data_IF_670087800850
#
_entry.id   IF_670087800850
#
_cell.length_a   1.000
_cell.length_b   1.000
_cell.length_c   1.000
_cell.angle_alpha   90.00
_cell.angle_beta   90.00
_cell.angle_gamma   90.00
#
_symmetry.space_group_name_H-M   'P 1'
#
loop_
_entity.id
_entity.type
_entity.pdbx_description
1 polymer ?
#
# COMPACT_ATOMS: atom_id res chain seq x y z
N UNK A 1 7.61 11.46 -35.94
CA UNK A 1 8.17 11.53 -34.75
C UNK A 1 6.79 12.22 -34.07
N UNK A 2 6.12 11.43 -33.56
CA UNK A 2 4.70 12.28 -32.62
C UNK A 2 5.02 12.70 -31.48
N UNK A 3 4.57 13.96 -31.40
CA UNK A 3 5.43 14.50 -30.01
C UNK A 3 4.37 14.55 -28.83
N UNK A 4 4.57 13.71 -28.08
CA UNK A 4 3.42 13.67 -27.13
C UNK A 4 2.77 14.49 -26.43
N UNK A 5 1.12 14.51 -26.28
CA UNK A 5 0.76 15.65 -25.28
C UNK A 5 0.63 16.23 -24.62
N UNK A 6 1.43 15.68 -23.98
CA UNK A 6 1.96 16.42 -22.39
C UNK A 6 3.02 17.61 -22.57
N UNK A 7 3.40 17.82 -23.41
CA UNK A 7 4.37 18.66 -23.59
C UNK A 7 4.51 20.30 -24.19
N UNK A 8 2.66 20.47 -24.34
CA UNK A 8 2.01 21.51 -24.89
C UNK A 8 1.24 21.98 -23.56
N UNK A 9 1.82 22.06 -22.57
CA UNK A 9 1.07 23.35 -21.08
C UNK A 9 1.92 24.50 -21.07
N UNK A 10 2.24 25.88 -21.37
CA UNK A 10 3.10 26.60 -21.52
C UNK A 10 3.62 27.13 -19.93
N UNK A 11 4.90 27.22 -19.93
CA UNK A 11 5.49 27.73 -18.79
C UNK A 11 5.49 28.50 -18.14
N UNK A 12 5.05 27.89 -16.46
CA UNK A 12 5.24 28.89 -15.34
C UNK A 12 5.41 28.28 -13.98
N UNK A 13 6.76 28.47 -13.05
CA UNK A 13 6.76 28.29 -11.60
C UNK A 13 7.13 26.55 -11.46
N UNK A 14 8.72 26.33 -11.92
CA UNK A 14 9.12 25.71 -10.63
C UNK A 14 8.77 24.43 -10.14
N UNK A 15 7.97 23.54 -10.56
CA UNK A 15 7.33 22.81 -10.04
C UNK A 15 8.50 21.53 -10.89
N UNK A 16 8.99 19.84 -9.58
CA UNK A 16 8.80 18.68 -10.29
C UNK A 16 8.37 18.29 -11.28
N UNK A 17 8.70 18.19 -12.55
CA UNK A 17 7.69 17.10 -13.91
C UNK A 17 7.25 16.23 -13.03
N UNK A 18 5.66 15.83 -13.17
CA UNK A 18 5.01 14.86 -12.72
C UNK A 18 5.61 13.47 -12.96
N UNK A 19 6.15 13.30 -14.31
CA UNK A 19 6.96 12.06 -14.40
C UNK A 19 7.82 11.55 -13.38
N UNK A 20 8.65 12.86 -12.99
CA UNK A 20 9.97 12.52 -11.83
C UNK A 20 9.28 12.68 -10.39
N UNK A 21 8.21 12.95 -9.78
CA UNK A 21 7.90 12.93 -9.44
C UNK A 21 7.40 11.37 -8.91
N UNK A 22 6.61 11.05 -9.82
CA UNK A 22 5.96 9.43 -10.26
C UNK A 22 7.13 9.10 -9.76
N UNK A 23 8.53 8.92 -10.18
CA UNK A 23 9.70 8.21 -10.03
C UNK A 23 10.30 7.94 -8.69
N UNK A 24 9.98 9.22 -8.38
CA UNK A 24 10.52 9.22 -6.68
C UNK A 24 9.26 8.69 -6.08
N UNK A 25 8.72 8.46 -6.07
CA UNK A 25 6.87 8.12 -5.27
C UNK A 25 7.30 6.38 -5.76
N UNK A 26 7.50 5.77 -6.70
CA UNK A 26 7.67 4.32 -7.01
C UNK A 26 8.96 3.94 -6.43
N UNK A 27 10.05 4.64 -6.57
CA UNK A 27 11.43 4.30 -5.58
C UNK A 27 11.22 4.07 -4.44
N UNK A 28 10.04 5.74 -3.62
CA UNK A 28 9.92 5.47 -2.16
C UNK A 28 8.81 3.83 -1.77
N UNK A 29 8.47 3.80 -2.39
CA UNK A 29 6.99 2.47 -2.22
C UNK A 29 7.73 1.20 -2.70
N UNK A 30 9.07 1.01 -3.17
CA UNK A 30 9.66 -0.30 -3.37
C UNK A 30 10.57 -0.27 -2.08
N UNK A 31 10.72 1.13 -1.56
CA UNK A 31 11.62 0.44 -0.40
C UNK A 31 10.59 0.22 0.84
N UNK A 32 9.48 0.85 0.91
CA UNK A 32 8.68 0.13 1.79
C UNK A 32 7.87 -1.29 1.48
N UNK A 33 8.00 -1.65 0.28
CA UNK A 33 7.72 -2.82 0.01
C UNK A 33 8.88 -4.01 0.50
N UNK A 34 10.39 -3.95 0.00
CA UNK A 34 10.93 -4.50 1.39
C UNK A 34 11.45 -4.26 2.30
N UNK A 35 10.48 -3.87 3.27
CA UNK A 35 10.60 -3.41 4.62
C UNK A 35 9.53 -4.34 5.11
N UNK A 36 8.24 -4.30 4.37
CA UNK A 36 7.04 -5.20 4.61
C UNK A 36 7.27 -6.63 4.26
N UNK A 37 8.39 -7.44 3.17
CA UNK A 37 9.23 -8.39 2.89
C UNK A 37 9.68 -9.03 4.62
N UNK A 38 10.86 -8.16 4.61
CA UNK A 38 11.50 -8.51 5.82
C UNK A 38 10.77 -8.39 7.22
N UNK A 39 9.96 -7.76 7.42
CA UNK A 39 8.23 -8.14 8.45
C UNK A 39 7.84 -9.52 8.39
N UNK A 40 7.35 -9.79 6.94
CA UNK A 40 6.87 -10.92 6.91
C UNK A 40 7.50 -12.02 7.25
N UNK A 41 9.21 -12.22 6.42
CA UNK A 41 10.17 -13.45 6.78
C UNK A 41 10.05 -13.58 8.42
N UNK A 42 9.94 -12.04 9.22
CA UNK A 42 10.56 -11.77 10.79
C UNK A 42 9.08 -12.92 11.19
N UNK A 43 7.86 -12.35 11.02
CA UNK A 43 6.45 -12.76 11.52
C UNK A 43 6.20 -14.44 11.62
N UNK A 44 7.10 -14.84 10.50
CA UNK A 44 6.82 -16.35 9.66
C UNK A 44 7.80 -17.35 10.51
N UNK A 45 8.93 -16.74 10.45
CA UNK A 45 9.90 -17.53 11.89
C UNK A 45 9.58 -17.11 13.78
N UNK A 46 9.13 -16.24 13.74
CA UNK A 46 8.16 -15.99 14.97
C UNK A 46 7.15 -16.94 15.59
N UNK A 47 6.05 -17.15 13.96
CA UNK A 47 5.65 -18.34 14.65
C UNK A 47 5.65 -19.73 14.42
N UNK A 48 6.63 -20.21 14.00
CA UNK A 48 7.35 -20.88 13.80
C UNK A 48 7.88 -21.58 15.25
N UNK A 49 9.08 -20.73 15.64
CA UNK A 49 9.16 -20.57 17.02
C UNK A 49 8.08 -20.90 18.40
N UNK A 50 7.01 -19.75 18.42
CA UNK A 50 5.75 -20.32 18.91
C UNK A 50 5.62 -21.81 18.87
N UNK A 51 5.37 -22.14 17.25
CA UNK A 51 3.97 -23.32 17.24
C UNK A 51 5.13 -24.70 17.85
N UNK A 52 6.85 -24.51 17.81
CA UNK A 52 7.81 -25.36 18.05
C UNK A 52 7.94 -25.63 19.99
N UNK A 53 7.58 -24.54 20.49
CA UNK A 53 7.33 -23.99 21.87
C UNK A 53 5.68 -24.83 22.60
N UNK A 54 5.00 -24.20 21.83
CA UNK A 54 3.50 -25.53 21.50
C UNK A 54 3.42 -26.48 21.82
N UNK A 55 4.19 -27.37 20.92
CA UNK A 55 4.33 -28.59 20.48
C UNK A 55 5.66 -29.50 22.06
N UNK A 56 6.18 -28.56 22.59
CA UNK A 56 6.85 -29.14 23.20
C UNK A 56 6.44 -28.89 24.79
N UNK A 57 5.79 -27.77 24.80
CA UNK A 57 4.91 -27.73 26.14
C UNK A 57 3.97 -29.07 26.47
N UNK A 58 3.00 -29.18 25.27
CA UNK A 58 1.76 -30.07 24.77
C UNK A 58 2.34 -31.50 25.49
N UNK A 59 4.15 -32.01 24.75
CA UNK A 59 4.69 -33.23 24.61
C UNK A 59 5.05 -33.47 26.36
N UNK A 60 5.41 -32.42 27.31
CA UNK A 60 5.37 -32.28 28.85
C UNK A 60 4.09 -32.09 29.49
N UNK A 61 2.95 -32.73 28.56
CA UNK A 61 1.97 -32.10 29.24
C UNK A 61 1.64 -30.95 30.33
N UNK A 62 2.16 -29.87 29.82
CA UNK A 62 2.25 -28.35 30.54
C UNK A 62 0.86 -27.29 29.96
N UNK A 63 -0.19 -28.01 29.73
CA UNK A 63 -1.36 -27.39 29.19
C UNK A 63 -1.81 -26.23 29.69
N UNK A 64 -0.94 -25.64 30.64
CA UNK A 64 -1.43 -24.05 30.75
C UNK A 64 -0.30 -23.28 29.66
N UNK A 65 1.03 -23.57 29.67
CA UNK A 65 2.02 -23.43 28.53
C UNK A 65 1.62 -24.07 27.08
N UNK A 66 0.99 -24.43 26.70
CA UNK A 66 0.80 -25.17 25.42
C UNK A 66 -0.89 -24.04 24.98
N UNK A 67 -1.27 -23.58 25.70
CA UNK A 67 -2.47 -23.04 25.64
C UNK A 67 -1.37 -21.82 25.15
N UNK A 68 -0.73 -20.93 25.89
CA UNK A 68 0.02 -19.87 25.86
C UNK A 68 0.26 -19.62 24.76
N UNK A 69 1.24 -20.62 24.70
CA UNK A 69 2.00 -20.52 22.68
C UNK A 69 1.23 -20.71 21.80
N UNK A 70 0.06 -21.17 22.16
CA UNK A 70 -0.62 -21.50 20.99
C UNK A 70 -1.53 -20.46 20.47
N UNK A 71 -2.05 -19.47 21.76
CA UNK A 71 -2.62 -18.05 21.54
C UNK A 71 -1.63 -17.18 20.91
N UNK A 72 -0.81 -16.77 21.21
CA UNK A 72 0.76 -16.67 20.59
C UNK A 72 0.50 -16.28 19.27
N UNK A 73 0.80 -18.03 18.74
CA UNK A 73 0.70 -18.37 17.21
C UNK A 73 -0.33 -18.49 16.59
N UNK A 74 -1.37 -18.11 16.98
CA UNK A 74 -2.79 -17.47 16.27
C UNK A 74 -2.28 -15.82 16.20
N UNK A 75 -2.14 -15.38 17.04
CA UNK A 75 -1.88 -13.84 16.88
C UNK A 75 -0.80 -13.61 15.96
N UNK A 76 0.73 -14.27 15.99
CA UNK A 76 1.22 -14.14 15.60
C UNK A 76 1.09 -14.24 13.58
N UNK A 77 0.15 -15.32 13.58
CA UNK A 77 -0.44 -15.93 12.32
C UNK A 77 -1.36 -14.40 11.42
N UNK A 78 -2.24 -13.96 12.63
CA UNK A 78 -2.97 -13.22 12.12
C UNK A 78 -2.15 -11.63 11.88
N UNK A 79 -1.38 -11.36 12.06
CA UNK A 79 -0.80 -10.04 11.82
C UNK A 79 0.18 -10.81 10.77
N UNK A 80 1.11 -11.94 10.27
CA UNK A 80 1.49 -12.38 9.32
C UNK A 80 0.77 -12.54 7.76
N UNK A 81 -0.50 -12.84 8.02
CA UNK A 81 -1.71 -12.34 7.07
C UNK A 81 -1.96 -11.20 6.53
N UNK A 82 -1.70 -10.51 7.85
CA UNK A 82 -1.98 -8.91 6.81
C UNK A 82 -0.74 -8.15 6.58
N UNK A 83 0.24 -8.50 6.89
CA UNK A 83 1.65 -8.03 6.44
C UNK A 83 1.14 -8.48 4.86
N UNK A 84 1.36 -10.08 4.68
CA UNK A 84 0.97 -10.53 3.35
C UNK A 84 0.31 -9.98 1.80
N UNK A 85 -1.29 -9.70 2.79
CA UNK A 85 -2.00 -8.79 2.11
C UNK A 85 -1.11 -7.67 1.64
N UNK A 86 -0.70 -6.47 2.26
CA UNK A 86 -0.30 -5.31 2.30
C UNK A 86 0.90 -5.64 0.88
N UNK A 87 1.74 -6.65 1.60
CA UNK A 87 2.68 -6.63 0.36
C UNK A 87 2.17 -6.94 -1.12
N UNK A 88 1.26 -7.79 -0.72
CA UNK A 88 0.53 -8.10 -2.40
C UNK A 88 0.03 -6.84 -3.38
N UNK A 89 -0.85 -6.36 -2.47
CA UNK A 89 -1.53 -4.78 -2.55
C UNK A 89 -0.26 -4.15 -3.26
N UNK A 90 0.30 -3.55 -2.64
CA UNK A 90 1.63 -2.79 -2.84
C UNK A 90 2.38 -3.30 -3.91
N UNK A 91 2.88 -4.43 -4.78
CA UNK A 91 3.32 -5.05 -5.33
C UNK A 91 2.23 -4.59 -6.33
N UNK A 92 0.94 -5.06 -6.55
CA UNK A 92 0.60 -4.48 -7.45
C UNK A 92 0.07 -2.99 -7.89
N UNK A 93 -0.05 -1.95 -6.67
CA UNK A 93 0.24 -0.41 -6.60
C UNK A 93 1.52 -0.16 -7.41
N UNK A 94 2.38 -0.67 -7.36
CA UNK A 94 3.75 -1.00 -8.10
C UNK A 94 3.65 -0.84 -9.61
N UNK A 95 2.93 -2.19 -10.12
CA UNK A 95 3.42 -2.26 -11.31
C UNK A 95 2.08 -1.58 -12.29
N UNK A 96 1.06 -0.84 -11.37
CA UNK A 96 0.38 0.08 -11.86
C UNK A 96 1.01 1.13 -12.06
N UNK A 97 1.51 1.83 -10.93
CA UNK A 97 2.04 3.06 -11.29
C UNK A 97 3.38 2.95 -12.35
N UNK A 98 4.23 1.82 -12.53
CA UNK A 98 5.20 1.89 -13.40
C UNK A 98 4.09 1.54 -14.78
N UNK A 99 3.46 0.93 -15.29
CA UNK A 99 2.63 0.87 -16.34
C UNK A 99 1.68 2.49 -16.78
N UNK A 100 1.70 3.34 -15.93
CA UNK A 100 1.39 4.77 -16.30
C UNK A 100 2.09 5.25 -16.43
N UNK A 101 3.98 5.07 -15.58
CA UNK A 101 4.76 5.83 -15.74
C UNK A 101 5.56 5.60 -17.30
N UNK A 102 5.51 4.00 -17.77
CA UNK A 102 6.13 3.69 -19.12
C UNK A 102 5.40 4.02 -20.35
N UNK A 103 3.91 4.09 -20.13
CA UNK A 103 3.12 4.54 -21.27
C UNK A 103 2.84 5.80 -21.66
N UNK A 104 2.85 6.56 -20.22
CA UNK A 104 2.25 8.32 -20.24
C UNK A 104 1.16 8.63 -20.29
N UNK A 105 0.21 7.38 -19.42
CA UNK A 105 -1.22 6.86 -19.24
C UNK A 105 -1.54 8.45 -18.25
N UNK A 106 -3.01 8.84 -18.22
CA UNK A 106 -3.32 10.08 -17.39
C UNK A 106 -3.90 9.56 -16.18
N UNK A 107 -4.26 10.72 -15.68
CA UNK A 107 -3.93 10.71 -14.32
C UNK A 107 -5.40 10.16 -13.58
N UNK A 108 -6.06 10.11 -14.36
CA UNK A 108 -7.27 8.83 -13.95
C UNK A 108 -6.86 7.89 -13.90
N UNK A 109 -5.33 6.85 -14.64
CA UNK A 109 -5.08 5.53 -14.38
C UNK A 109 -4.42 5.74 -12.88
N UNK A 110 -3.95 6.95 -12.12
CA UNK A 110 -3.30 6.82 -10.93
C UNK A 110 -4.09 6.46 -9.69
N UNK A 111 -5.35 7.27 -10.08
CA UNK A 111 -6.18 7.53 -8.80
C UNK A 111 -6.92 6.22 -7.89
N UNK A 112 -7.23 4.86 -8.71
CA UNK A 112 -6.80 3.58 -8.24
C UNK A 112 -6.15 3.28 -7.24
N UNK A 113 -5.05 3.83 -7.38
CA UNK A 113 -3.55 3.55 -6.66
C UNK A 113 -3.65 4.42 -5.24
N UNK A 114 -3.98 5.29 -5.42
CA UNK A 114 -4.37 6.00 -4.08
C UNK A 114 -4.62 5.67 -3.10
N UNK A 115 -5.98 5.01 -3.36
CA UNK A 115 -7.17 4.38 -2.58
C UNK A 115 -6.64 3.22 -1.98
N UNK A 116 -5.84 1.87 -3.06
CA UNK A 116 -5.05 1.03 -2.63
C UNK A 116 -3.81 1.61 -1.50
N UNK A 117 -3.38 2.14 -1.53
CA UNK A 117 -2.00 3.02 -0.55
C UNK A 117 -2.82 2.93 0.53
N UNK A 118 -4.04 3.81 0.68
CA UNK A 118 -4.99 4.74 1.89
C UNK A 118 -5.09 3.22 2.53
N UNK A 119 -5.38 2.26 1.98
CA UNK A 119 -5.80 0.86 2.37
C UNK A 119 -4.90 0.14 3.29
N UNK A 120 -3.84 0.14 2.14
CA UNK A 120 -2.35 -0.44 3.15
C UNK A 120 -1.59 0.07 4.47
N UNK A 121 -1.97 2.01 3.78
CA UNK A 121 -1.61 2.15 5.46
C UNK A 121 -2.48 2.29 6.48
N UNK A 122 -4.05 1.52 6.51
CA UNK A 122 -4.87 1.21 7.41
C UNK A 122 -4.62 0.22 8.05
N UNK A 123 -4.11 -1.16 6.98
CA UNK A 123 -4.09 -2.20 7.70
C UNK A 123 -2.72 -2.35 7.89
N UNK A 124 -1.36 -2.08 7.73
CA UNK A 124 -0.50 -1.35 8.53
C UNK A 124 0.03 -0.96 9.86
N UNK A 125 -0.86 0.24 9.93
CA UNK A 125 -0.84 1.00 11.00
C UNK A 125 -0.75 0.35 12.56
N UNK A 126 -1.78 -0.83 12.71
CA UNK A 126 -1.37 -1.66 13.71
C UNK A 126 -0.08 -2.64 13.80
N UNK A 127 0.38 -2.59 12.58
CA UNK A 127 1.17 -4.10 12.48
C UNK A 127 3.01 -3.35 12.02
N UNK A 128 2.78 -2.17 11.59
CA UNK A 128 4.37 -1.92 11.18
C UNK A 128 3.97 -0.44 10.41
N UNK A 129 3.94 0.22 11.95
CA UNK A 129 3.16 1.67 12.50
C UNK A 129 4.47 2.21 10.96
N UNK A 130 5.89 2.61 11.05
CA UNK A 130 6.62 3.14 10.78
C UNK A 130 6.72 2.79 8.64
N UNK A 131 6.28 1.87 8.32
CA UNK A 131 5.68 1.45 7.03
C UNK A 131 4.27 2.11 6.53
N UNK A 132 3.59 2.47 7.25
CA UNK A 132 2.12 3.09 7.19
C UNK A 132 2.16 4.21 6.91
N UNK A 133 3.12 4.82 8.05
CA UNK A 133 3.28 5.80 7.98
C UNK A 133 3.78 6.76 6.59
N UNK A 134 5.05 5.99 6.51
CA UNK A 134 5.60 6.50 4.82
C UNK A 134 4.60 6.02 3.84
N UNK A 135 3.93 5.22 3.74
CA UNK A 135 2.98 5.09 2.39
C UNK A 135 2.00 6.22 2.77
N UNK A 136 1.46 6.67 3.45
CA UNK A 136 0.63 7.51 3.80
C UNK A 136 0.86 9.05 3.19
N UNK A 137 2.35 9.06 3.93
CA UNK A 137 2.89 10.13 3.23
C UNK A 137 3.08 9.84 1.55
N UNK A 138 3.10 9.10 0.90
CA UNK A 138 3.51 8.53 -0.29
C UNK A 138 2.32 8.80 -0.88
N UNK A 139 0.92 8.49 -1.00
CA UNK A 139 -0.27 8.07 -0.71
C UNK A 139 -0.92 9.77 -1.24
N UNK A 140 -0.01 10.57 0.13
CA UNK A 140 -1.11 11.70 -0.44
C UNK A 140 -0.56 12.58 -1.53
N UNK A 141 0.96 12.59 -1.58
CA UNK A 141 1.71 12.98 -2.37
C UNK A 141 1.19 12.69 -4.37
N UNK A 142 0.95 11.40 -4.11
CA UNK A 142 0.03 10.86 -5.09
C UNK A 142 -1.48 11.49 -5.48
N UNK A 143 -1.84 12.14 -4.57
CA UNK A 143 -2.84 12.09 -4.56
C UNK A 143 -3.32 13.72 -4.86
N UNK A 144 -1.82 14.17 -4.15
CA UNK A 144 -1.99 15.66 -4.94
C UNK A 144 -1.79 15.80 -6.29
N UNK A 145 -0.85 14.99 -7.15
CA UNK A 145 -0.17 14.51 -8.35
C UNK A 145 -1.65 14.48 -9.32
N UNK A 146 -2.28 13.70 -8.72
CA UNK A 146 -3.91 12.91 -9.64
C UNK A 146 -5.42 14.85 -10.02
N UNK A 147 -4.86 15.66 -8.30
CA UNK A 147 -5.46 16.16 -8.55
C UNK A 147 -4.68 17.56 -9.29
N UNK A 148 -3.60 17.81 -9.25
CA UNK A 148 -3.04 19.20 -10.19
C UNK A 148 -3.68 18.53 -11.84
N UNK A 149 -3.37 17.28 -12.14
CA UNK A 149 -3.93 17.01 -13.74
C UNK A 149 -4.87 16.79 -13.97
N UNK A 150 -6.01 16.65 -12.97
CA UNK A 150 -6.98 16.87 -13.32
C UNK A 150 -7.77 18.42 -13.85
N UNK A 151 -7.14 19.45 -12.74
CA UNK A 151 -7.03 20.74 -12.93
C UNK A 151 -6.46 21.18 -14.77
N UNK A 152 -5.09 20.59 -14.63
CA UNK A 152 -4.48 21.06 -15.78
C UNK A 152 -5.31 20.40 -17.54
N UNK A 153 -6.27 19.39 -16.96
CA UNK A 153 -6.84 18.57 -18.04
C UNK A 153 -8.29 19.33 -18.57
N UNK A 154 -8.71 19.80 -17.58
CA UNK A 154 -10.30 20.13 -17.28
C UNK A 154 -11.07 19.04 -17.37
N UNK A 155 -10.24 18.12 -16.40
CA UNK A 155 -11.39 16.78 -16.43
C UNK A 155 -11.59 17.23 -15.01
N UNK A 156 -12.70 17.01 -14.92
CA UNK A 156 -14.22 16.69 -13.35
C UNK A 156 -13.73 15.80 -13.30
N UNK A 157 -12.22 15.46 -12.06
CA UNK A 157 -11.98 13.65 -11.54
C UNK A 157 -13.37 13.88 -9.89
N UNK A 158 -14.19 13.09 -10.00
CA UNK A 158 -14.94 12.66 -9.21
C UNK A 158 -14.38 11.88 -8.49
N UNK A 159 -13.86 12.60 -7.31
CA UNK A 159 -12.94 11.77 -6.32
C UNK A 159 -13.57 10.94 -4.84
N UNK A 160 -15.00 11.14 -5.86
CA UNK A 160 -16.35 10.32 -4.70
C UNK A 160 -16.64 8.92 -5.39
N UNK A 161 -16.48 8.55 -6.80
CA UNK A 161 -16.51 7.49 -7.55
C UNK A 161 -14.93 6.83 -7.35
N UNK A 162 -13.90 6.75 -6.72
CA UNK A 162 -12.24 6.19 -6.91
C UNK A 162 -12.58 6.01 -5.27
N UNK A 163 -12.85 6.65 -4.50
CA UNK A 163 -13.02 6.61 -3.29
C UNK A 163 -13.85 5.21 -2.71
N UNK A 164 -13.00 3.99 -2.34
CA UNK A 164 -13.44 2.44 -2.27
C UNK A 164 -14.41 2.49 -0.80
N UNK A 165 -13.96 3.49 0.53
CA UNK A 165 -14.52 3.52 1.46
C UNK A 165 -16.06 4.21 1.58
N UNK A 166 -16.34 5.14 0.59
CA UNK A 166 -17.30 5.97 -0.27
C UNK A 166 -18.21 4.74 -0.59
N UNK A 167 -17.80 4.15 -1.47
CA UNK A 167 -18.70 2.95 -1.68
C UNK A 167 -19.04 1.88 -1.27
N UNK A 168 -18.32 1.30 -0.26
CA UNK A 168 -18.47 0.29 0.90
C UNK A 168 -19.39 1.06 1.55
N UNK A 169 -19.28 2.22 2.46
CA UNK A 169 -20.80 3.29 3.23
C UNK A 169 -22.05 3.13 2.44
N UNK A 170 -21.61 3.44 1.07
CA UNK A 170 -23.39 3.55 0.14
C UNK A 170 -23.85 1.54 0.02
N UNK A 171 -22.75 0.88 -0.12
CA UNK A 171 -22.91 -0.70 -0.51
C UNK A 171 -23.80 -0.87 1.36
N UNK A 172 -23.42 -0.94 2.65
CA UNK A 172 -23.35 -0.66 3.68
C UNK A 172 -25.38 0.32 4.18
N UNK A 173 -25.41 1.18 3.35
CA UNK A 173 -26.75 1.54 3.51
C UNK A 173 -27.72 1.62 2.60
N UNK A 174 -27.64 0.37 1.71
CA UNK A 174 -28.59 -0.26 0.56
C UNK A 174 -29.12 -1.15 0.97
#
# INVERSE_FOLDING_TARGET
>A
MSMKKWDKGGRIFGRIPLKQRLTMAIHRLRVQYSRIEGAAMRMERHEKELFEKCVGAHMKNDAARAALYANECAEARKMAKVVLGAQLALEKALLRLETVHQLGETAAAIMPVAGVLKAIQRDLAGVIPEVSYEIGVISDEIGKMVVEVGEATGMSIDMEAANEESRKILEEAA
#
